data_IF_700871804508
#
_entry.id   IF_700871804508
#
_cell.length_a   1.000
_cell.length_b   1.000
_cell.length_c   1.000
_cell.angle_alpha   90.00
_cell.angle_beta   90.00
_cell.angle_gamma   90.00
#
_symmetry.space_group_name_H-M   'P 1'
#
loop_
_entity.id
_entity.type
_entity.pdbx_description
1 polymer ?
#
# COMPACT_ATOMS: atom_id res chain seq x y z
N UNK A 1 -27.64 46.40 -53.88
CA UNK A 1 -26.41 45.84 -52.60
C UNK A 1 -26.71 45.82 -51.05
N UNK A 2 -27.12 44.91 -50.58
CA UNK A 2 -27.54 44.82 -49.32
C UNK A 2 -27.17 43.57 -48.71
N UNK A 3 -26.04 43.61 -47.56
CA UNK A 3 -26.11 42.42 -46.33
C UNK A 3 -25.32 43.42 -45.14
N UNK A 4 -26.04 43.82 -44.55
CA UNK A 4 -25.24 44.44 -43.08
C UNK A 4 -24.93 42.83 -42.47
N UNK A 5 -23.16 42.52 -41.60
CA UNK A 5 -23.17 42.13 -40.40
C UNK A 5 -23.35 42.01 -39.36
N UNK A 6 -23.79 42.03 -38.77
CA UNK A 6 -24.65 41.82 -37.08
C UNK A 6 -23.53 42.40 -36.10
N UNK A 7 -23.81 43.33 -35.15
CA UNK A 7 -22.70 43.34 -34.42
C UNK A 7 -23.18 41.86 -33.26
N UNK A 8 -22.35 41.25 -32.73
CA UNK A 8 -22.22 40.09 -31.72
C UNK A 8 -22.63 40.79 -30.04
N UNK A 9 -24.20 40.29 -29.57
CA UNK A 9 -24.14 40.63 -28.37
C UNK A 9 -23.26 40.20 -27.25
N UNK A 10 -22.55 40.92 -26.34
CA UNK A 10 -21.63 40.69 -25.01
C UNK A 10 -22.52 39.76 -24.45
N UNK A 11 -22.14 38.56 -23.68
CA UNK A 11 -22.63 37.80 -22.46
C UNK A 11 -22.41 38.45 -21.62
N UNK A 12 -23.37 39.33 -21.44
CA UNK A 12 -23.93 39.66 -19.67
C UNK A 12 -24.10 38.87 -18.68
N UNK A 13 -23.64 38.71 -17.66
CA UNK A 13 -24.33 37.62 -16.67
C UNK A 13 -23.85 36.22 -16.52
N UNK A 14 -22.74 36.12 -16.28
CA UNK A 14 -22.21 34.86 -15.39
C UNK A 14 -21.74 35.44 -14.00
N UNK A 15 -22.73 35.14 -12.83
CA UNK A 15 -22.34 35.63 -11.31
C UNK A 15 -21.13 35.09 -11.26
N UNK A 16 -20.14 35.71 -10.79
CA UNK A 16 -19.15 36.00 -10.24
C UNK A 16 -19.99 35.52 -8.68
N UNK A 17 -19.75 34.47 -7.91
CA UNK A 17 -20.33 33.78 -6.35
C UNK A 17 -20.58 32.47 -6.61
N UNK A 18 -20.30 31.10 -6.94
CA UNK A 18 -20.32 29.80 -6.35
C UNK A 18 -19.15 29.65 -5.68
N UNK A 19 -18.96 29.58 -4.62
CA UNK A 19 -17.79 29.10 -3.34
C UNK A 19 -16.93 27.51 -3.51
N UNK A 20 -15.91 27.99 -3.33
CA UNK A 20 -15.27 26.77 -2.35
C UNK A 20 -15.48 25.14 -2.54
N UNK A 21 -14.44 24.82 -3.53
CA UNK A 21 -13.63 23.37 -2.92
C UNK A 21 -12.86 22.90 -3.61
N UNK A 22 -11.52 23.07 -3.47
CA UNK A 22 -10.45 22.21 -3.63
C UNK A 22 -10.75 20.58 -3.92
N UNK A 23 -11.83 19.94 -4.52
CA UNK A 23 -11.63 18.87 -4.57
C UNK A 23 -12.24 17.82 -5.56
N UNK A 24 -11.93 18.00 -7.05
CA UNK A 24 -12.36 17.08 -8.08
C UNK A 24 -11.30 17.36 -9.14
N UNK A 25 -10.40 16.64 -9.14
CA UNK A 25 -9.42 16.36 -10.13
C UNK A 25 -10.07 15.37 -11.19
N UNK A 26 -10.81 16.38 -12.31
CA UNK A 26 -11.11 16.31 -13.59
C UNK A 26 -10.25 16.44 -14.99
N UNK A 27 -10.01 14.94 -15.16
CA UNK A 27 -8.93 14.88 -16.51
C UNK A 27 -9.54 15.66 -17.84
N UNK A 28 -8.41 16.19 -17.72
CA UNK A 28 -9.29 17.28 -18.92
C UNK A 28 -8.16 16.61 -20.47
N UNK A 29 -8.87 15.87 -21.58
CA UNK A 29 -7.84 15.31 -22.84
C UNK A 29 -6.58 13.96 -22.59
N UNK A 30 -7.80 13.00 -21.84
CA UNK A 30 -6.77 12.01 -21.66
C UNK A 30 -5.77 10.95 -22.75
N UNK A 31 -4.47 10.70 -22.65
CA UNK A 31 -4.09 10.12 -23.72
C UNK A 31 -4.91 8.77 -23.49
N UNK A 32 -5.07 8.09 -24.80
CA UNK A 32 -5.94 7.02 -25.01
C UNK A 32 -5.15 5.80 -24.24
N UNK A 33 -3.94 6.06 -23.82
CA UNK A 33 -2.64 4.56 -23.68
C UNK A 33 -2.28 5.15 -22.54
N UNK A 34 -2.68 6.08 -21.61
CA UNK A 34 -2.26 5.94 -20.43
C UNK A 34 -3.89 6.30 -19.10
N UNK A 35 -4.36 6.57 -19.89
CA UNK A 35 -6.07 6.39 -19.02
C UNK A 35 -6.49 5.25 -18.94
N UNK A 36 -6.55 4.57 -17.74
CA UNK A 36 -7.50 3.54 -17.28
C UNK A 36 -8.64 4.34 -16.38
N UNK A 37 -9.86 3.07 -15.77
CA UNK A 37 -10.77 3.70 -15.14
C UNK A 37 -10.46 3.49 -13.99
N UNK A 38 -8.87 2.17 -13.89
CA UNK A 38 -7.99 1.85 -12.41
C UNK A 38 -7.34 2.85 -12.10
N UNK A 39 -7.13 3.79 -12.40
CA UNK A 39 -6.02 4.57 -12.84
C UNK A 39 -6.81 6.41 -12.78
N UNK A 40 -8.16 6.25 -13.07
CA UNK A 40 -8.29 7.60 -12.58
C UNK A 40 -8.74 8.15 -11.30
N UNK A 41 -8.45 9.75 -11.03
CA UNK A 41 -8.87 9.75 -9.27
C UNK A 41 -9.63 9.29 -8.76
N UNK A 42 -9.77 8.99 -7.57
CA UNK A 42 -10.95 8.19 -7.52
C UNK A 42 -11.75 9.95 -6.38
N UNK A 43 -13.34 9.80 -6.71
CA UNK A 43 -14.00 10.63 -6.12
C UNK A 43 -14.03 10.74 -4.74
N UNK A 44 -13.90 12.30 -4.43
CA UNK A 44 -14.02 12.22 -2.48
C UNK A 44 -15.25 11.64 -1.82
N UNK A 45 -16.64 11.12 -2.75
CA UNK A 45 -18.01 10.77 -2.48
C UNK A 45 -17.16 9.21 -2.43
N UNK A 46 -16.19 8.67 -2.90
CA UNK A 46 -16.43 7.18 -3.28
C UNK A 46 -15.15 6.20 -1.61
N UNK A 47 -14.06 7.77 -1.73
CA UNK A 47 -13.30 7.18 -0.36
C UNK A 47 -14.13 6.77 0.76
N UNK A 48 -14.60 5.63 1.12
CA UNK A 48 -15.17 5.38 2.63
C UNK A 48 -14.00 4.53 3.52
N UNK A 49 -13.09 4.72 3.32
CA UNK A 49 -11.50 4.18 3.72
C UNK A 49 -11.25 5.35 5.06
N UNK A 50 -11.75 4.94 6.50
CA UNK A 50 -11.53 5.89 7.67
C UNK A 50 -10.57 5.56 7.93
N UNK A 51 -9.65 6.10 9.62
CA UNK A 51 -8.35 5.83 10.01
C UNK A 51 -8.45 4.66 10.37
N UNK A 52 -9.97 4.04 10.87
CA UNK A 52 -9.68 2.83 11.44
C UNK A 52 -9.90 1.53 10.71
N UNK A 53 -9.97 1.52 9.29
CA UNK A 53 -9.79 0.33 8.22
C UNK A 53 -8.43 0.19 7.51
N UNK A 54 -7.52 2.08 7.73
CA UNK A 54 -6.64 1.93 7.47
C UNK A 54 -5.67 1.16 8.79
N UNK A 55 -5.74 1.14 10.30
CA UNK A 55 -5.03 0.91 11.19
C UNK A 55 -5.45 -0.85 10.77
N UNK A 56 -6.63 -1.52 10.70
CA UNK A 56 -7.26 -2.81 10.77
C UNK A 56 -6.14 -3.56 9.85
N UNK A 57 -5.58 -3.05 8.33
CA UNK A 57 -4.86 -3.43 7.47
C UNK A 57 -3.24 -3.31 7.41
N UNK A 58 -3.12 -2.48 8.81
CA UNK A 58 -1.47 -1.65 9.14
C UNK A 58 -1.02 -3.17 10.34
N UNK A 59 -2.58 -3.12 10.73
CA UNK A 59 -2.68 -4.12 12.46
C UNK A 59 -2.25 -5.70 11.69
N UNK A 60 -2.47 -6.24 10.51
CA UNK A 60 -2.82 -7.47 9.50
C UNK A 60 -1.50 -7.94 9.30
N UNK A 61 -1.30 -6.98 8.16
CA UNK A 61 0.04 -6.67 8.06
C UNK A 61 1.29 -6.85 8.85
N UNK A 62 1.63 -6.32 9.85
CA UNK A 62 2.32 -6.09 10.86
C UNK A 62 2.63 -7.64 11.84
N UNK A 63 1.29 -8.67 11.63
CA UNK A 63 0.86 -9.92 12.43
C UNK A 63 1.83 -11.11 11.08
N UNK A 64 2.75 -10.53 11.11
CA UNK A 64 3.59 -11.72 10.33
C UNK A 64 4.22 -12.22 10.74
N UNK A 65 4.63 -13.96 10.82
CA UNK A 65 5.27 -14.64 11.34
C UNK A 65 7.00 -14.29 11.22
N UNK A 66 6.93 -13.42 10.42
CA UNK A 66 8.22 -13.03 10.09
C UNK A 66 9.11 -12.10 11.48
N UNK A 67 8.10 -11.30 11.70
CA UNK A 67 7.99 -9.72 12.75
C UNK A 67 8.31 -10.88 13.71
N UNK A 68 7.85 -11.98 14.50
CA UNK A 68 7.52 -12.58 15.63
C UNK A 68 9.21 -13.25 15.40
N UNK A 69 9.11 -13.61 14.48
CA UNK A 69 10.67 -14.88 14.53
C UNK A 69 11.83 -13.70 14.70
N UNK A 70 11.53 -12.71 13.67
CA UNK A 70 12.58 -11.55 14.12
C UNK A 70 13.10 -11.18 15.40
N UNK A 71 11.66 -10.93 15.94
CA UNK A 71 11.88 -10.45 18.00
C UNK A 71 12.65 -11.45 18.26
N UNK A 72 12.02 -12.88 18.27
CA UNK A 72 12.15 -13.83 18.89
C UNK A 72 14.08 -14.16 18.79
N UNK A 73 14.62 -14.13 17.68
CA UNK A 73 15.50 -14.70 17.30
C UNK A 73 16.91 -13.28 18.04
N UNK A 74 16.48 -11.82 17.89
CA UNK A 74 17.17 -11.13 18.29
C UNK A 74 16.95 -10.98 20.02
N UNK A 75 16.10 -11.66 20.71
CA UNK A 75 15.95 -12.01 22.19
C UNK A 75 16.90 -13.33 22.53
N UNK A 76 16.79 -14.14 21.65
CA UNK A 76 17.68 -15.64 21.86
C UNK A 76 18.65 -15.86 21.35
N UNK A 77 19.19 -14.84 20.44
CA UNK A 77 20.30 -15.28 19.70
C UNK A 77 21.05 -13.92 20.50
N UNK A 78 21.17 -12.80 20.20
CA UNK A 78 21.44 -11.71 20.63
C UNK A 78 21.73 -11.26 22.14
N UNK A 79 21.04 -12.20 22.97
CA UNK A 79 20.72 -11.73 24.22
C UNK A 79 20.23 -10.47 24.51
N UNK A 80 19.87 -9.85 23.70
CA UNK A 80 19.46 -7.96 24.05
C UNK A 80 17.84 -7.95 24.87
N UNK A 81 18.13 -6.95 25.72
CA UNK A 81 17.18 -6.56 26.92
C UNK A 81 15.84 -6.64 25.76
N UNK A 82 14.87 -7.51 26.69
CA UNK A 82 13.40 -7.40 26.25
C UNK A 82 13.10 -5.80 25.72
N UNK A 83 13.26 -4.99 26.85
CA UNK A 83 13.10 -3.50 27.18
C UNK A 83 13.85 -2.63 25.84
N UNK A 84 14.94 -2.91 25.15
CA UNK A 84 15.92 -2.27 23.87
C UNK A 84 14.96 -2.69 22.98
N UNK A 85 14.76 -3.93 22.81
CA UNK A 85 14.07 -4.55 21.39
C UNK A 85 12.94 -3.89 21.26
N UNK A 86 12.02 -3.70 22.44
CA UNK A 86 10.59 -3.01 22.52
C UNK A 86 10.79 -1.72 22.34
N UNK A 87 11.81 -0.79 22.66
CA UNK A 87 12.03 0.69 22.26
C UNK A 87 12.78 0.72 20.66
N UNK A 88 13.09 -0.02 20.32
CA UNK A 88 13.61 0.10 18.96
C UNK A 88 12.36 -0.50 17.77
N UNK A 89 11.32 -1.12 18.44
CA UNK A 89 10.49 -1.40 17.34
C UNK A 89 9.40 -0.40 17.41
N UNK A 90 9.39 0.29 19.03
CA UNK A 90 8.36 1.26 19.21
C UNK A 90 9.06 2.51 17.95
N UNK A 91 10.28 2.66 18.73
CA UNK A 91 10.82 4.13 17.62
C UNK A 91 11.09 3.35 15.96
N UNK A 92 11.18 2.41 15.72
CA UNK A 92 11.02 2.13 14.09
C UNK A 92 9.63 2.39 13.28
N UNK A 93 8.39 1.60 14.50
CA UNK A 93 7.46 2.21 13.83
C UNK A 93 7.16 3.88 13.59
N UNK A 94 7.31 4.32 14.93
CA UNK A 94 7.17 5.54 14.88
C UNK A 94 7.85 6.53 13.90
N UNK A 95 9.11 5.86 13.41
CA UNK A 95 10.00 6.39 11.87
C UNK A 95 8.82 6.11 10.91
N UNK A 96 8.64 5.18 10.65
CA UNK A 96 7.89 4.60 9.46
C UNK A 96 6.40 5.12 9.23
N UNK A 97 5.44 5.39 10.34
CA UNK A 97 4.43 6.06 10.10
C UNK A 97 4.73 7.62 9.87
N UNK A 98 5.87 8.19 9.87
CA UNK A 98 6.01 9.77 9.72
C UNK A 98 6.10 9.51 8.40
N UNK A 99 7.13 8.67 7.74
CA UNK A 99 7.76 8.17 6.45
C UNK A 99 6.73 7.92 5.34
N UNK A 100 5.44 7.15 6.37
CA UNK A 100 4.37 7.08 5.44
C UNK A 100 3.55 7.92 4.91
N UNK A 101 3.36 8.87 6.42
CA UNK A 101 2.45 9.87 5.92
C UNK A 101 3.06 10.73 5.26
N UNK A 102 4.37 11.16 5.17
CA UNK A 102 5.26 12.05 4.11
C UNK A 102 4.77 11.70 2.89
N UNK A 103 4.96 10.40 2.38
CA UNK A 103 4.75 10.03 1.20
C UNK A 103 2.82 9.58 0.56
N UNK A 104 2.31 9.68 1.54
CA UNK A 104 1.05 9.33 1.58
C UNK A 104 0.31 10.64 1.58
N UNK A 105 0.51 11.99 1.97
CA UNK A 105 -0.54 12.85 1.86
C UNK A 105 -0.69 12.79 0.75
N UNK A 106 0.43 13.62 -0.22
CA UNK A 106 -0.30 14.06 -1.45
C UNK A 106 -1.04 12.56 -2.49
N UNK A 107 -1.31 11.55 -1.80
CA UNK A 107 -1.74 10.62 -2.67
C UNK A 107 -3.07 10.40 -1.60
N UNK A 108 -3.67 11.08 -0.49
CA UNK A 108 -4.90 10.90 0.22
C UNK A 108 -5.50 12.41 -0.50
N UNK A 109 -4.90 13.52 -0.62
CA UNK A 109 -5.41 14.66 -0.71
C UNK A 109 -6.00 15.01 -1.82
N UNK A 110 -5.29 14.21 -3.03
CA UNK A 110 -6.04 14.14 -4.55
C UNK A 110 -6.29 13.03 -5.05
N UNK A 111 -6.29 11.75 -4.18
CA UNK A 111 -6.90 10.72 -4.53
C UNK A 111 -6.51 10.15 -5.83
N UNK A 112 -4.72 10.51 -6.18
CA UNK A 112 -4.29 9.87 -7.56
C UNK A 112 -3.52 8.62 -6.75
N UNK A 113 -3.92 7.58 -7.31
CA UNK A 113 -3.19 6.37 -7.49
C UNK A 113 -1.37 6.47 -7.32
N UNK A 114 -0.46 6.31 -6.57
CA UNK A 114 1.32 5.76 -6.25
C UNK A 114 1.51 5.67 -7.59
N UNK A 115 1.24 4.77 -8.99
CA UNK A 115 1.13 4.80 -9.87
C UNK A 115 1.23 5.77 -11.05
N UNK A 116 0.21 6.52 -10.88
CA UNK A 116 0.07 7.78 -11.29
C UNK A 116 1.36 8.90 -10.89
N UNK A 117 1.48 9.39 -9.48
CA UNK A 117 2.25 10.48 -8.72
C UNK A 117 4.05 9.87 -8.90
N UNK A 118 4.38 8.44 -9.30
CA UNK A 118 5.39 7.51 -9.55
C UNK A 118 5.63 8.29 -11.09
N UNK A 119 4.79 7.91 -11.93
CA UNK A 119 4.80 8.43 -13.48
C UNK A 119 5.06 9.94 -13.32
N UNK A 120 4.33 11.16 -12.50
CA UNK A 120 4.68 12.32 -12.52
C UNK A 120 6.31 12.55 -12.37
N UNK A 121 6.74 12.00 -11.57
CA UNK A 121 8.53 12.43 -10.74
C UNK A 121 9.32 11.39 -12.31
N UNK A 122 9.21 10.46 -12.20
CA UNK A 122 9.78 9.26 -13.35
C UNK A 122 9.63 9.60 -14.62
N UNK A 123 8.51 9.82 -15.20
CA UNK A 123 7.56 9.67 -16.69
C UNK A 123 7.07 8.49 -16.91
N UNK A 124 6.87 8.15 -18.33
CA UNK A 124 6.25 7.02 -18.14
C UNK A 124 6.89 5.99 -18.71
N UNK A 125 7.94 6.13 -18.93
CA UNK A 125 9.28 4.87 -19.31
C UNK A 125 9.79 4.64 -17.95
N UNK A 126 10.34 5.81 -17.31
CA UNK A 126 10.88 5.46 -16.25
C UNK A 126 10.41 4.84 -15.38
N UNK A 127 8.69 4.77 -14.81
CA UNK A 127 8.18 3.92 -14.11
C UNK A 127 8.65 2.30 -14.15
N UNK A 128 8.97 1.86 -15.47
CA UNK A 128 8.90 0.20 -15.36
C UNK A 128 10.02 -0.32 -14.37
N UNK A 129 11.30 0.32 -14.49
CA UNK A 129 12.29 -0.14 -13.51
C UNK A 129 11.92 -0.70 -11.99
N UNK A 130 11.04 0.76 -11.14
CA UNK A 130 10.72 0.31 -10.06
C UNK A 130 9.32 -0.52 -9.80
N UNK A 131 8.49 -0.43 -11.03
CA UNK A 131 7.80 -1.34 -10.70
C UNK A 131 8.25 -2.95 -11.17
N UNK A 132 9.21 -3.12 -11.52
CA UNK A 132 10.44 -4.30 -11.76
C UNK A 132 10.87 -4.84 -10.30
N UNK A 133 11.17 -3.66 -9.61
CA UNK A 133 12.01 -4.58 -8.52
C UNK A 133 10.80 -4.90 -7.70
N UNK A 134 9.58 -3.65 -7.49
CA UNK A 134 8.86 -3.91 -6.25
C UNK A 134 8.32 -5.54 -6.79
N UNK A 135 8.08 -5.80 -7.86
CA UNK A 135 7.47 -6.98 -8.58
C UNK A 135 8.62 -8.06 -7.90
N UNK A 136 9.75 -8.29 -7.79
CA UNK A 136 10.17 -9.27 -7.56
C UNK A 136 10.43 -9.51 -5.98
N UNK A 137 10.21 -7.97 -5.48
CA UNK A 137 10.23 -7.97 -3.56
C UNK A 137 9.32 -8.59 -3.37
N UNK A 138 8.13 -8.03 -4.54
CA UNK A 138 6.56 -9.36 -3.65
C UNK A 138 6.45 -10.49 -4.04
N UNK A 139 7.05 -11.13 -5.02
CA UNK A 139 7.03 -12.34 -5.32
C UNK A 139 8.03 -13.55 -4.50
N UNK A 140 9.06 -12.84 -3.65
CA UNK A 140 10.18 -13.04 -2.97
C UNK A 140 9.35 -12.86 -1.37
N UNK A 141 7.95 -12.20 -0.86
CA UNK A 141 7.50 -11.93 0.31
C UNK A 141 6.61 -13.41 0.11
N UNK A 142 5.76 -13.31 -1.15
CA UNK A 142 4.78 -14.31 -1.11
C UNK A 142 5.05 -15.79 -1.36
N UNK A 143 6.56 -16.18 -1.40
CA UNK A 143 7.03 -17.05 -1.21
C UNK A 143 7.22 -17.37 0.32
N UNK A 144 7.71 -16.72 0.41
CA UNK A 144 8.10 -16.86 2.02
C UNK A 144 6.90 -16.96 2.99
N UNK A 145 6.22 -15.98 3.01
CA UNK A 145 4.95 -16.29 3.54
C UNK A 145 3.86 -17.83 3.46
N UNK A 146 3.98 -18.03 1.63
CA UNK A 146 3.71 -19.62 1.36
C UNK A 146 4.60 -20.91 2.17
N UNK A 147 5.84 -20.68 1.90
CA UNK A 147 6.62 -21.30 3.05
C UNK A 147 6.25 -21.72 4.34
N UNK A 148 6.23 -20.77 4.92
CA UNK A 148 5.62 -20.82 6.40
C UNK A 148 4.71 -21.59 6.93
N UNK A 149 3.17 -21.14 5.66
CA UNK A 149 2.07 -21.38 5.81
C UNK A 149 2.09 -23.19 5.55
N UNK A 150 2.56 -23.57 4.71
CA UNK A 150 3.01 -25.27 4.28
C UNK A 150 3.88 -25.61 5.41
N UNK A 151 4.67 -25.14 6.09
CA UNK A 151 4.73 -25.75 7.34
C UNK A 151 3.93 -25.46 8.52
N UNK A 152 3.28 -24.14 8.63
CA UNK A 152 2.28 -24.64 10.08
C UNK A 152 1.03 -26.05 9.45
N UNK A 153 1.02 -26.31 8.33
CA UNK A 153 0.04 -26.70 7.84
C UNK A 153 0.61 -28.27 7.97
N UNK A 154 2.11 -28.79 7.81
CA UNK A 154 2.53 -29.66 7.88
C UNK A 154 2.42 -30.08 9.46
N UNK A 155 3.07 -29.12 10.55
CA UNK A 155 2.99 -29.46 11.84
C UNK A 155 1.30 -29.62 12.23
N UNK A 156 0.34 -28.77 12.00
CA UNK A 156 -1.23 -29.12 12.07
C UNK A 156 -1.33 -30.64 11.92
N UNK A 157 -0.73 -31.14 10.50
CA UNK A 157 -0.99 -32.54 10.27
C UNK A 157 -0.48 -33.80 10.94
N UNK A 158 0.59 -33.27 11.40
CA UNK A 158 1.32 -33.89 12.33
C UNK A 158 1.42 -34.17 13.25
N UNK A 159 0.49 -32.90 13.83
CA UNK A 159 -0.17 -32.71 15.78
C UNK A 159 -1.95 -33.80 15.58
N UNK A 160 -2.37 -33.62 14.21
CA UNK A 160 -3.60 -34.54 14.45
C UNK A 160 -3.62 -36.27 14.12
N UNK A 161 -2.59 -36.24 13.22
CA UNK A 161 -1.99 -37.54 12.54
C UNK A 161 -1.23 -38.62 12.45
N UNK A 162 0.33 -37.66 13.93
CA UNK A 162 1.49 -38.01 13.89
C UNK A 162 0.99 -39.06 14.77
N UNK A 163 2.55 -39.98 15.38
CA UNK A 163 2.47 -40.87 16.49
C UNK A 163 2.50 -39.77 17.31
N UNK A 164 2.12 -40.42 18.49
CA UNK A 164 2.01 -39.61 19.82
C UNK A 164 3.05 -39.88 20.10
N UNK A 165 3.66 -38.70 21.30
CA UNK A 165 4.38 -38.14 21.47
C UNK A 165 5.69 -39.39 22.17
N UNK A 166 5.58 -41.02 21.74
CA UNK A 166 6.55 -41.66 21.97
C UNK A 166 6.73 -42.24 20.70
N UNK A 167 6.41 -42.01 19.54
CA UNK A 167 7.24 -42.01 18.22
C UNK A 167 7.83 -40.36 17.94
N UNK A 168 8.31 -39.81 18.97
CA UNK A 168 8.53 -37.89 18.50
C UNK A 168 10.12 -38.14 18.69
N UNK A 169 10.90 -39.45 18.89
CA UNK A 169 12.32 -39.13 19.13
C UNK A 169 12.77 -39.62 17.84
N UNK A 170 12.10 -39.88 16.59
CA UNK A 170 12.73 -39.88 15.43
C UNK A 170 12.40 -39.49 14.11
N UNK A 171 11.38 -38.23 14.33
CA UNK A 171 11.59 -37.42 13.19
C UNK A 171 12.33 -36.78 13.09
N UNK A 172 13.60 -36.73 12.62
CA UNK A 172 14.40 -35.25 12.42
C UNK A 172 13.77 -34.84 11.10
N UNK A 173 13.10 -33.29 12.36
CA UNK A 173 12.87 -32.25 10.94
C UNK A 173 14.53 -31.93 10.92
N UNK A 174 14.71 -32.26 9.61
CA UNK A 174 15.74 -31.90 8.74
C UNK A 174 15.34 -30.62 8.29
N UNK A 175 16.22 -29.13 9.38
CA UNK A 175 16.19 -28.10 8.67
C UNK A 175 17.87 -28.49 7.68
#
# INVERSE_FOLDING_TARGET
MSSTPRSRPAPSGEPAHEATRTDELTVHSPDPSLYNDDLAPVPAKKRSWGAFEIFNVWTNDIQSLFGYTLAATLFISYGLNGWAVFAGIVLAGLIVMFLCDLVGRPSVRYGIPYAVMARASMGVHGTQFPTLIRGVTAMFWYGAQTYFASTAVALLITALFGPGPEGAGSVKVGV
#
